data_IF_123415182432
#
_entry.id   IF_123415182432
#
_cell.length_a   1.000
_cell.length_b   1.000
_cell.length_c   1.000
_cell.angle_alpha   90.00
_cell.angle_beta   90.00
_cell.angle_gamma   90.00
#
_symmetry.space_group_name_H-M   'P 1'
#
loop_
_entity.id
_entity.type
_entity.pdbx_description
1 polymer ?
#
# COMPACT_ATOMS: atom_id res chain seq x y z
N UNK A 1 3.08 -1.45 23.89
CA UNK A 1 3.00 -1.57 24.65
C UNK A 1 1.82 -0.54 25.04
N UNK A 2 1.00 -0.86 26.09
CA UNK A 2 -0.21 -0.29 26.40
C UNK A 2 -0.24 1.12 26.41
N UNK A 3 -0.67 1.97 25.43
CA UNK A 3 -0.40 3.86 25.88
C UNK A 3 -1.52 4.05 26.12
N UNK A 4 -1.33 5.32 26.90
CA UNK A 4 -2.18 5.41 28.52
C UNK A 4 -3.20 6.32 27.71
N UNK A 5 -3.71 6.05 25.88
CA UNK A 5 -4.16 6.65 25.17
C UNK A 5 -5.30 5.60 24.37
N UNK A 6 -6.44 4.66 25.48
CA UNK A 6 -7.22 4.06 24.69
C UNK A 6 -7.71 4.80 23.55
N UNK A 7 -8.04 5.78 23.32
CA UNK A 7 -8.80 6.52 22.07
C UNK A 7 -8.08 6.14 20.99
N UNK A 8 -7.10 6.69 20.51
CA UNK A 8 -5.54 6.65 19.86
C UNK A 8 -5.53 5.12 19.39
N UNK A 9 -5.40 3.83 20.39
CA UNK A 9 -5.14 2.77 20.06
C UNK A 9 -6.39 2.29 19.38
N UNK A 10 -7.69 2.58 20.11
CA UNK A 10 -9.04 2.01 18.72
C UNK A 10 -8.98 2.70 17.72
N UNK A 11 -8.82 3.86 17.76
CA UNK A 11 -8.57 4.46 16.22
C UNK A 11 -7.70 4.08 15.19
N UNK A 12 -6.38 3.90 16.09
CA UNK A 12 -5.45 2.92 15.12
C UNK A 12 -5.68 1.44 14.42
N UNK A 13 -6.48 0.88 15.25
CA UNK A 13 -7.04 -0.59 15.05
C UNK A 13 -8.08 -0.89 14.05
N UNK A 14 -9.22 0.25 14.39
CA UNK A 14 -10.12 0.30 13.93
C UNK A 14 -10.13 0.85 12.64
N UNK A 15 -9.71 1.67 12.36
CA UNK A 15 -9.46 2.54 11.12
C UNK A 15 -7.95 2.44 9.98
N UNK A 16 -6.96 2.68 10.52
CA UNK A 16 -5.49 2.78 10.37
C UNK A 16 -5.06 0.97 9.42
N UNK A 17 -5.64 0.26 10.64
CA UNK A 17 -5.13 -1.10 10.22
C UNK A 17 -5.92 -1.85 9.08
N UNK A 18 -7.44 -1.31 8.94
CA UNK A 18 -8.08 -2.48 8.11
C UNK A 18 -8.15 -1.47 6.92
N UNK A 19 -7.94 -0.06 6.67
CA UNK A 19 -7.92 0.86 5.85
C UNK A 19 -6.41 0.84 5.17
N UNK A 20 -5.15 0.58 5.53
CA UNK A 20 -4.12 0.29 5.11
C UNK A 20 -4.08 -1.49 4.51
N UNK A 21 -4.63 -2.35 5.14
CA UNK A 21 -4.84 -3.44 5.21
C UNK A 21 -5.68 -3.63 3.12
N UNK A 22 -6.50 -2.65 3.19
CA UNK A 22 -7.49 -3.17 2.47
C UNK A 22 -6.86 -2.16 1.25
N UNK A 23 -6.41 -1.07 1.03
CA UNK A 23 -5.10 -0.43 0.58
C UNK A 23 -4.18 -1.47 -0.55
N UNK A 24 -3.34 -2.28 0.46
CA UNK A 24 -2.84 -3.29 0.05
C UNK A 24 -2.93 -4.24 -0.99
N UNK A 25 -4.02 -5.24 -0.31
CA UNK A 25 -4.89 -6.16 -1.50
C UNK A 25 -5.68 -5.33 -2.78
N UNK A 26 -5.69 -3.93 -2.69
CA UNK A 26 -6.23 -3.22 -4.01
C UNK A 26 -5.09 -2.81 -5.03
N UNK A 27 -3.59 -2.38 -4.03
CA UNK A 27 -2.38 -2.38 -4.69
C UNK A 27 -1.49 -4.07 -5.46
N UNK A 28 -1.74 -4.95 -4.44
CA UNK A 28 -1.40 -6.19 -4.57
C UNK A 28 -2.10 -6.62 -6.06
N UNK A 29 -3.88 -6.30 -6.31
CA UNK A 29 -4.24 -6.82 -7.23
C UNK A 29 -3.72 -6.21 -8.59
N UNK A 30 -3.51 -4.85 -8.81
CA UNK A 30 -2.81 -3.64 -9.70
C UNK A 30 -1.63 -4.01 -10.01
N UNK A 31 -0.58 -4.97 -9.03
CA UNK A 31 0.46 -5.06 -9.23
C UNK A 31 0.20 -6.54 -10.25
N UNK A 32 -0.32 -7.53 -9.33
CA UNK A 32 -0.65 -8.96 -10.51
C UNK A 32 -1.23 -8.45 -12.00
N UNK A 33 -2.08 -7.38 -12.01
CA UNK A 33 -2.92 -6.96 -13.44
C UNK A 33 -1.58 -6.59 -14.37
N UNK A 34 -0.63 -5.52 -13.60
CA UNK A 34 0.26 -5.27 -14.53
C UNK A 34 1.50 -6.44 -15.04
N UNK A 35 1.84 -7.37 -13.81
CA UNK A 35 2.50 -8.18 -14.15
C UNK A 35 1.96 -9.10 -15.47
N UNK A 36 0.58 -9.44 -15.34
CA UNK A 36 -0.17 -10.48 -16.43
C UNK A 36 -0.15 -9.95 -17.87
N UNK A 37 -0.38 -8.19 -17.49
CA UNK A 37 -0.27 -7.68 -19.14
C UNK A 37 1.02 -7.28 -19.93
N UNK A 38 1.84 -7.45 -18.72
CA UNK A 38 3.22 -7.28 -18.99
C UNK A 38 4.32 -8.66 -20.09
N UNK A 39 3.20 -9.60 -19.29
CA UNK A 39 3.74 -11.38 -19.64
C UNK A 39 3.02 -11.17 -21.15
N UNK A 40 1.54 -11.15 -20.87
CA UNK A 40 0.54 -11.49 -22.10
C UNK A 40 1.26 -9.81 -23.64
N UNK A 41 1.52 -9.24 -22.97
CA UNK A 41 2.37 -7.95 -23.85
C UNK A 41 3.31 -8.12 -24.57
N UNK A 42 3.80 -8.87 -24.96
CA UNK A 42 5.66 -9.32 -24.67
C UNK A 42 6.24 -9.04 -26.53
N UNK A 43 5.22 -9.28 -27.63
CA UNK A 43 5.62 -8.92 -28.96
C UNK A 43 4.79 -7.54 -29.52
N UNK A 44 4.18 -6.67 -28.54
CA UNK A 44 3.30 -5.56 -28.71
C UNK A 44 4.14 -4.31 -27.86
N UNK A 45 4.61 -3.77 -28.32
CA UNK A 45 5.42 -2.48 -27.51
C UNK A 45 4.82 -1.85 -26.92
N UNK A 46 3.67 -1.35 -27.58
CA UNK A 46 2.94 -0.11 -26.64
C UNK A 46 1.91 -1.07 -25.76
N UNK A 47 1.82 -2.55 -25.84
CA UNK A 47 0.97 -3.36 -24.48
C UNK A 47 2.38 -3.42 -22.91
N UNK A 48 3.90 -3.56 -23.84
CA UNK A 48 4.86 -3.36 -22.60
C UNK A 48 4.84 -2.42 -22.11
N UNK A 49 4.54 -1.30 -23.08
CA UNK A 49 4.75 0.41 -22.06
C UNK A 49 3.77 0.58 -21.20
N UNK A 50 2.05 0.21 -21.77
CA UNK A 50 1.23 0.19 -20.92
C UNK A 50 0.97 -0.56 -19.44
N UNK A 51 1.80 -1.73 -19.59
CA UNK A 51 2.26 -2.66 -18.69
C UNK A 51 3.35 -2.37 -17.66
N UNK A 52 4.10 -1.58 -18.34
CA UNK A 52 5.12 -0.45 -17.49
C UNK A 52 5.02 0.19 -16.32
N UNK A 53 3.45 0.90 -17.17
CA UNK A 53 2.80 2.03 -16.55
C UNK A 53 2.10 1.32 -15.46
N UNK A 54 1.49 0.29 -15.57
CA UNK A 54 0.89 -0.41 -14.18
C UNK A 54 1.32 -1.32 -13.14
N UNK A 55 2.87 -1.30 -13.74
CA UNK A 55 3.74 -2.12 -12.49
C UNK A 55 4.11 -0.72 -11.67
N UNK A 56 4.51 0.53 -12.63
CA UNK A 56 4.67 1.77 -11.60
C UNK A 56 3.85 2.04 -10.95
N UNK A 57 1.98 1.71 -11.20
CA UNK A 57 1.37 2.61 -10.22
C UNK A 57 0.94 1.55 -9.03
N UNK A 58 1.64 0.12 -9.19
CA UNK A 58 1.73 -0.84 -8.16
C UNK A 58 2.68 -0.37 -7.34
N UNK A 59 3.87 0.33 -7.86
CA UNK A 59 5.16 0.06 -6.95
C UNK A 59 4.81 1.61 -6.24
N UNK A 60 3.97 2.57 -6.89
CA UNK A 60 3.96 3.90 -6.01
C UNK A 60 2.92 3.59 -5.07
N UNK A 61 1.83 2.48 -4.95
CA UNK A 61 0.97 1.77 -4.14
C UNK A 61 1.54 1.47 -2.91
N UNK A 62 2.64 0.62 -3.22
CA UNK A 62 3.16 0.29 -2.60
C UNK A 62 4.67 1.18 -1.36
N UNK A 63 4.95 2.02 -2.32
CA UNK A 63 5.84 3.43 -1.75
C UNK A 63 5.09 4.04 -0.74
N UNK A 64 3.59 4.41 -1.30
CA UNK A 64 2.44 5.14 -0.40
C UNK A 64 2.13 4.30 1.05
N UNK A 65 2.20 3.16 0.66
CA UNK A 65 1.49 2.44 2.35
C UNK A 65 2.59 2.63 2.96
N UNK A 66 3.71 2.35 2.75
CA UNK A 66 5.18 2.28 3.62
C UNK A 66 5.54 3.52 3.87
N UNK A 67 4.67 4.74 3.31
CA UNK A 67 5.35 6.14 4.20
C UNK A 67 3.71 6.56 4.95
N UNK A 68 2.70 5.91 4.45
CA UNK A 68 1.47 5.93 5.73
C UNK A 68 2.02 4.99 7.25
N UNK A 69 2.61 3.89 6.80
CA UNK A 69 2.52 2.88 7.79
C UNK A 69 3.78 3.68 9.02
N UNK A 70 4.98 4.07 7.90
CA UNK A 70 6.30 4.79 8.80
C UNK A 70 5.45 5.87 9.47
N UNK A 71 4.66 6.90 8.76
CA UNK A 71 4.13 7.96 9.67
C UNK A 71 3.28 7.38 10.81
N UNK A 72 2.65 6.61 10.73
CA UNK A 72 1.63 6.11 12.10
C UNK A 72 2.69 5.49 12.97
N UNK A 73 3.56 4.62 12.44
CA UNK A 73 4.40 4.41 13.65
C UNK A 73 5.67 4.98 14.22
N UNK A 74 5.58 6.51 13.75
CA UNK A 74 6.47 7.37 13.87
C UNK A 74 5.55 8.35 15.35
N UNK A 75 3.89 8.61 14.95
CA UNK A 75 3.26 9.18 15.86
C UNK A 75 2.96 8.02 16.87
N UNK A 76 3.38 6.54 16.58
CA UNK A 76 3.07 6.00 18.09
C UNK A 76 4.33 5.93 18.69
N UNK A 77 5.43 6.23 18.60
CA UNK A 77 6.77 5.99 18.75
C UNK A 77 6.95 7.44 19.53
N UNK A 78 6.16 8.53 18.95
CA UNK A 78 6.18 9.50 19.88
C UNK A 78 5.37 10.04 21.51
N UNK A 79 4.04 9.36 20.69
CA UNK A 79 3.06 9.64 21.65
C UNK A 79 2.78 7.97 22.76
N UNK A 80 3.54 7.41 22.65
CA UNK A 80 3.58 5.94 22.89
C UNK A 80 2.63 5.51 23.52
N UNK A 81 1.86 5.16 22.08
CA UNK A 81 0.77 4.25 21.86
C UNK A 81 0.38 3.21 21.58
#
# INVERSE_FOLDING_TARGET
MPGNFPLLESIRTVIIMPVVGFMFAIALVAFVWGMMEFVKGGANEKKVEEAKNKMLYGLGGMALMASAVGMVNLICATLQC
#
